data_IF_453664450601
#
_entry.id   IF_453664450601
#
_cell.length_a   1.000
_cell.length_b   1.000
_cell.length_c   1.000
_cell.angle_alpha   90.00
_cell.angle_beta   90.00
_cell.angle_gamma   90.00
#
_symmetry.space_group_name_H-M   'P 1'
#
loop_
_entity.id
_entity.type
_entity.pdbx_description
1 polymer ?
#
# COMPACT_ATOMS: atom_id res chain seq x y z
N UNK A 1 -6.04 7.11 -17.13
CA UNK A 1 -7.11 7.32 -15.91
C UNK A 1 -6.25 6.99 -14.57
N UNK A 2 -5.58 8.29 -13.99
CA UNK A 2 -5.31 7.99 -12.94
C UNK A 2 -6.06 7.23 -11.47
N UNK A 3 -6.19 6.20 -11.53
CA UNK A 3 -7.21 5.97 -10.02
C UNK A 3 -6.93 6.30 -8.69
N UNK A 4 -6.73 7.82 -8.42
CA UNK A 4 -6.65 8.74 -7.46
C UNK A 4 -8.02 7.98 -6.56
N UNK A 5 -7.19 7.30 -5.49
CA UNK A 5 -7.89 6.13 -4.07
C UNK A 5 -7.13 6.97 -3.08
N UNK A 6 -7.88 6.37 -2.22
CA UNK A 6 -7.70 6.97 -0.62
C UNK A 6 -6.71 5.43 0.53
N UNK A 7 -5.64 5.83 0.39
CA UNK A 7 -4.65 4.59 1.12
C UNK A 7 -5.97 4.33 2.21
N UNK A 8 -5.81 2.94 2.41
CA UNK A 8 -6.43 2.52 3.37
C UNK A 8 -5.40 2.12 4.70
N UNK A 9 -4.39 2.82 5.02
CA UNK A 9 -3.79 2.42 5.86
C UNK A 9 -3.27 4.33 6.41
N UNK A 10 -3.13 4.84 5.68
CA UNK A 10 -3.21 6.55 6.40
C UNK A 10 -4.27 7.62 5.95
N UNK A 11 -5.14 6.98 5.30
CA UNK A 11 -6.24 7.81 4.28
C UNK A 11 -6.20 8.84 3.66
N UNK A 12 -4.65 9.33 3.55
CA UNK A 12 -4.59 9.97 2.35
C UNK A 12 -4.76 9.88 0.96
N UNK A 13 -4.86 10.77 0.42
CA UNK A 13 -5.31 10.49 -1.42
C UNK A 13 -3.76 10.17 -1.82
N UNK A 14 -3.81 9.07 -3.18
CA UNK A 14 -2.56 9.37 -3.81
C UNK A 14 -2.58 8.35 -5.29
N UNK A 15 -1.25 7.89 -5.81
CA UNK A 15 -0.89 6.64 -6.71
C UNK A 15 -0.93 5.48 -5.63
N UNK A 16 -2.16 4.54 -5.78
CA UNK A 16 -2.89 3.48 -4.70
C UNK A 16 -2.08 2.14 -5.36
N UNK A 17 -1.26 1.28 -4.66
CA UNK A 17 -0.45 -0.15 -4.75
C UNK A 17 -1.24 -1.12 -4.22
N UNK A 18 -1.41 -1.62 -4.83
CA UNK A 18 -1.78 -3.26 -4.37
C UNK A 18 -1.27 -4.12 -3.78
N UNK A 19 -1.32 -4.32 -2.40
CA UNK A 19 -0.10 -5.35 -1.49
C UNK A 19 -1.05 -7.08 -1.73
N UNK A 20 0.64 -7.66 -2.60
CA UNK A 20 0.09 -8.66 -2.59
C UNK A 20 -0.40 -9.97 -1.88
N UNK A 21 0.04 -9.31 -0.90
CA UNK A 21 -0.22 -10.21 0.50
C UNK A 21 -1.92 -10.16 0.88
N UNK A 22 -2.32 -8.95 0.89
CA UNK A 22 -3.58 -9.00 1.64
C UNK A 22 -4.52 -8.10 0.91
N UNK A 23 -4.07 -7.70 -0.44
CA UNK A 23 -4.78 -6.98 -1.02
C UNK A 23 -5.45 -5.37 -0.85
N UNK A 24 -4.53 -4.84 0.26
CA UNK A 24 -5.03 -3.65 0.51
C UNK A 24 -4.75 -2.43 -0.59
N UNK A 25 -5.21 -1.73 -1.16
CA UNK A 25 -5.09 -0.58 -1.70
C UNK A 25 -3.96 0.46 -0.80
N UNK A 26 -2.91 0.89 -0.79
CA UNK A 26 -1.70 1.66 -0.28
C UNK A 26 -1.33 2.98 -0.95
N UNK A 27 -0.83 3.65 -0.36
CA UNK A 27 -0.45 4.73 -1.37
C UNK A 27 1.10 4.34 -1.23
N UNK A 28 1.81 4.90 -2.15
CA UNK A 28 3.62 4.82 -2.35
C UNK A 28 4.50 4.79 -0.80
N UNK A 29 3.60 5.67 0.08
CA UNK A 29 4.59 6.13 1.39
C UNK A 29 3.96 4.45 2.25
N UNK A 30 3.17 4.35 1.76
CA UNK A 30 3.12 3.05 3.03
C UNK A 30 2.65 1.55 2.20
N UNK A 31 3.58 1.84 1.10
CA UNK A 31 3.98 0.62 0.20
C UNK A 31 5.34 0.20 0.11
N UNK A 32 5.74 -1.19 0.39
CA UNK A 32 7.32 -1.27 0.79
C UNK A 32 7.23 -1.82 -1.14
N UNK A 33 8.09 -1.26 -1.28
CA UNK A 33 8.61 -1.95 -3.07
C UNK A 33 9.34 -2.75 -2.92
N UNK A 34 10.19 -2.75 -1.90
CA UNK A 34 11.52 -3.87 -2.32
C UNK A 34 10.69 -5.47 -1.71
N UNK A 35 9.65 -5.25 -0.98
CA UNK A 35 8.91 -6.20 -0.52
C UNK A 35 7.76 -6.71 -1.53
N UNK A 36 7.33 -5.44 -2.11
CA UNK A 36 6.02 -5.06 -3.18
C UNK A 36 4.53 -5.77 -2.13
N UNK A 37 4.89 -5.08 -0.59
CA UNK A 37 4.27 -5.62 0.19
C UNK A 37 3.35 -3.68 1.05
N UNK A 38 2.23 -3.75 1.74
CA UNK A 38 1.86 -2.59 2.31
C UNK A 38 3.10 -2.92 3.65
N UNK A 39 3.27 -1.19 4.30
CA UNK A 39 4.06 -1.29 5.25
C UNK A 39 3.70 -2.54 6.68
N UNK A 40 2.58 -2.49 6.86
CA UNK A 40 2.09 -3.64 7.73
C UNK A 40 2.54 -4.46 7.97
N UNK A 41 2.10 -5.30 6.41
CA UNK A 41 2.45 -6.94 5.86
C UNK A 41 4.13 -7.04 5.73
N UNK A 42 4.62 -5.38 5.27
CA UNK A 42 6.12 -6.04 5.37
C UNK A 42 6.88 -5.99 6.89
N UNK A 43 6.25 -5.59 7.68
CA UNK A 43 6.49 -5.57 9.42
C UNK A 43 6.53 -7.48 10.03
N UNK A 44 5.40 -7.93 9.38
CA UNK A 44 5.18 -9.18 9.78
C UNK A 44 6.04 -10.15 9.16
N UNK A 45 6.21 -9.85 8.67
CA UNK A 45 7.72 -10.91 7.39
C UNK A 45 9.29 -10.10 7.71
N UNK A 46 9.38 -11.55 9.35
CA UNK A 46 10.86 -11.11 9.79
C UNK A 46 11.23 -12.49 9.54
#
# INVERSE_FOLDING_TARGET
>A
MIKEGLCQICGKPGIMNSCTLCGRLVCSECYNTEKGLCKICAVKFK
#
